data_IF_648644272784
#
_entry.id   IF_648644272784
#
_cell.length_a   1.000
_cell.length_b   1.000
_cell.length_c   1.000
_cell.angle_alpha   90.00
_cell.angle_beta   90.00
_cell.angle_gamma   90.00
#
_symmetry.space_group_name_H-M   'P 1'
#
loop_
_entity.id
_entity.type
_entity.pdbx_description
1 polymer ?
#
# COMPACT_ATOMS: atom_id res chain seq x y z
N UNK A 1 -5.68 13.60 16.69
CA UNK A 1 -4.48 12.68 17.25
C UNK A 1 -4.72 11.77 16.06
N UNK A 2 -3.05 11.74 15.47
CA UNK A 2 -3.61 9.92 14.51
C UNK A 2 -2.60 9.12 15.11
N UNK A 3 -3.34 7.92 15.64
CA UNK A 3 -2.54 6.55 16.51
C UNK A 3 -2.14 5.52 15.85
N UNK A 4 -1.45 5.16 15.58
CA UNK A 4 -0.69 4.04 14.53
C UNK A 4 -0.14 2.89 15.43
N UNK A 5 -0.63 1.34 15.47
CA UNK A 5 -0.42 0.01 15.81
C UNK A 5 0.69 -0.48 14.59
N UNK A 6 1.51 -1.08 15.28
CA UNK A 6 2.06 -1.75 14.39
C UNK A 6 2.39 -3.80 14.60
N UNK A 7 1.59 -4.21 13.92
CA UNK A 7 1.79 -5.74 13.36
C UNK A 7 2.64 -6.68 12.85
N UNK A 8 3.92 -7.71 13.70
CA UNK A 8 4.69 -7.58 12.96
C UNK A 8 3.90 -10.06 12.29
N UNK A 9 3.58 -9.95 11.69
CA UNK A 9 2.97 -11.44 11.17
C UNK A 9 4.63 -12.06 10.31
N UNK A 10 4.72 -13.12 11.72
CA UNK A 10 5.94 -14.32 10.93
C UNK A 10 5.31 -15.34 9.89
N UNK A 11 6.82 -15.36 9.02
CA UNK A 11 6.41 -16.57 8.16
C UNK A 11 5.71 -17.59 8.69
N UNK A 12 5.97 -18.31 9.84
CA UNK A 12 5.55 -19.68 10.73
C UNK A 12 4.13 -19.49 10.87
N UNK A 13 3.44 -18.22 10.67
CA UNK A 13 2.23 -17.96 11.04
C UNK A 13 1.03 -18.62 9.87
N UNK A 14 0.55 -19.16 10.24
CA UNK A 14 -1.22 -19.33 8.94
C UNK A 14 -1.49 -18.59 8.24
N UNK A 15 -1.64 -17.11 8.89
CA UNK A 15 -1.74 -15.79 8.18
C UNK A 15 -1.00 -15.46 7.10
N UNK A 16 0.72 -15.93 7.11
CA UNK A 16 1.40 -15.40 6.62
C UNK A 16 1.24 -15.32 4.54
N UNK A 17 0.89 -16.92 4.26
CA UNK A 17 0.68 -17.18 3.11
C UNK A 17 -0.23 -16.35 2.56
N UNK A 18 -1.22 -15.97 3.13
CA UNK A 18 -2.64 -15.33 2.48
C UNK A 18 -2.24 -13.67 2.50
N UNK A 19 -1.68 -13.37 3.13
CA UNK A 19 -1.23 -11.89 3.02
C UNK A 19 -0.07 -11.81 2.43
N UNK A 20 0.86 -12.63 2.07
CA UNK A 20 1.95 -12.85 1.27
C UNK A 20 1.03 -12.44 -0.23
N UNK A 21 0.40 -13.65 -0.24
CA UNK A 21 -0.19 -13.68 -1.85
C UNK A 21 -0.67 -12.49 -1.89
N UNK A 22 -1.92 -11.62 -1.15
CA UNK A 22 -1.88 -10.00 -2.21
C UNK A 22 -0.85 -9.26 -1.66
N UNK A 23 -0.12 -9.49 -1.36
CA UNK A 23 1.36 -8.46 -1.26
C UNK A 23 1.89 -8.40 -2.93
N UNK A 24 1.70 -10.10 -3.24
CA UNK A 24 2.56 -10.55 -4.72
C UNK A 24 1.83 -10.34 -5.73
N UNK A 25 0.26 -10.02 -5.31
CA UNK A 25 -0.83 -9.60 -6.43
C UNK A 25 -0.51 -7.98 -6.27
N UNK A 26 -0.46 -7.34 -5.85
CA UNK A 26 -0.28 -5.65 -5.49
C UNK A 26 0.62 -5.52 -6.37
N UNK A 27 1.87 -6.47 -6.38
CA UNK A 27 2.78 -5.96 -6.89
C UNK A 27 2.63 -6.38 -8.92
N UNK A 28 2.31 -7.17 -8.76
CA UNK A 28 1.63 -7.72 -10.34
C UNK A 28 0.87 -6.37 -10.83
N UNK A 29 0.03 -6.17 -10.31
CA UNK A 29 -1.00 -5.27 -10.80
C UNK A 29 0.07 -3.68 -10.86
N UNK A 30 1.13 -3.10 -9.83
CA UNK A 30 2.01 -2.40 -10.05
C UNK A 30 3.03 -2.11 -10.96
N UNK A 31 3.77 -3.31 -11.21
CA UNK A 31 4.60 -3.49 -12.22
C UNK A 31 3.53 -3.56 -13.57
N UNK A 32 2.60 -3.85 -13.82
CA UNK A 32 1.64 -3.81 -14.89
C UNK A 32 1.45 -2.11 -15.30
N UNK A 33 0.85 -2.05 -14.54
CA UNK A 33 0.67 -0.20 -14.65
C UNK A 33 2.10 0.67 -14.85
N UNK A 34 3.16 0.28 -13.98
CA UNK A 34 4.17 0.82 -14.48
C UNK A 34 4.85 1.02 -15.22
N UNK A 35 4.59 -0.96 -16.49
CA UNK A 35 4.89 -1.24 -17.74
C UNK A 35 3.74 0.34 -18.41
N UNK A 36 2.97 0.08 -18.62
CA UNK A 36 1.93 1.08 -19.33
C UNK A 36 2.32 2.69 -19.61
N UNK A 37 2.81 3.12 -17.91
CA UNK A 37 3.43 4.49 -18.12
C UNK A 37 4.93 4.61 -18.72
N UNK A 38 5.37 3.22 -18.46
CA UNK A 38 7.25 3.52 -19.23
C UNK A 38 6.88 3.50 -20.59
N UNK A 39 6.03 2.83 -20.92
CA UNK A 39 5.13 2.69 -22.68
C UNK A 39 4.87 3.89 -23.36
N UNK A 40 4.29 4.83 -22.53
CA UNK A 40 3.82 5.78 -23.30
C UNK A 40 4.91 6.96 -23.25
N UNK A 41 5.57 6.98 -22.49
CA UNK A 41 7.03 7.62 -22.65
C UNK A 41 7.82 6.79 -23.76
N UNK A 42 7.57 5.99 -24.19
CA UNK A 42 8.44 5.31 -25.44
C UNK A 42 8.06 5.65 -26.61
N UNK A 43 6.36 5.55 -26.67
CA UNK A 43 5.72 5.83 -27.83
C UNK A 43 5.26 7.61 -27.75
N UNK A 44 6.11 8.23 -26.95
CA UNK A 44 5.28 9.93 -27.19
C UNK A 44 4.47 10.17 -26.49
N UNK A 45 3.41 9.39 -26.23
CA UNK A 45 2.21 9.77 -26.24
C UNK A 45 2.08 11.00 -24.25
N UNK A 46 3.25 10.37 -23.71
CA UNK A 46 3.22 11.79 -22.30
C UNK A 46 3.08 10.87 -21.27
N UNK A 47 2.81 11.77 -20.21
CA UNK A 47 2.19 11.18 -18.56
C UNK A 47 0.89 10.28 -18.26
N UNK A 48 0.77 9.44 -17.91
CA UNK A 48 -0.39 8.73 -17.91
C UNK A 48 -1.00 9.08 -16.34
N UNK A 49 -2.07 9.80 -16.38
CA UNK A 49 -2.12 10.06 -14.87
C UNK A 49 -2.94 9.32 -14.07
N UNK A 50 -3.26 9.41 -12.96
CA UNK A 50 -4.10 8.16 -11.89
C UNK A 50 -5.53 8.11 -12.45
N UNK A 51 -6.00 9.01 -12.85
CA UNK A 51 -7.52 8.84 -13.71
C UNK A 51 -7.56 8.25 -14.62
N UNK A 52 -7.12 8.09 -15.71
CA UNK A 52 -6.53 7.80 -16.89
C UNK A 52 -6.28 6.12 -16.69
N UNK A 53 -5.07 5.89 -15.99
CA UNK A 53 -4.36 4.90 -15.42
C UNK A 53 -5.62 3.83 -15.11
N UNK A 54 -6.59 3.91 -13.95
CA UNK A 54 -7.60 3.85 -13.56
C UNK A 54 -8.49 2.94 -14.27
N UNK A 55 -8.75 3.79 -15.71
CA UNK A 55 -10.02 3.70 -16.61
C UNK A 55 -9.31 2.33 -17.28
N UNK A 56 -7.74 2.45 -18.12
CA UNK A 56 -7.46 1.69 -18.64
C UNK A 56 -6.89 -0.10 -18.25
N UNK A 57 -6.78 0.56 -16.32
CA UNK A 57 -6.70 -1.19 -15.83
C UNK A 57 -7.43 -1.55 -15.23
N UNK A 58 -8.74 -1.38 -15.17
CA UNK A 58 -9.96 -1.61 -14.89
C UNK A 58 -10.41 -3.10 -15.29
N UNK A 59 -10.22 -3.36 -16.70
CA UNK A 59 -10.05 -4.69 -17.14
C UNK A 59 -8.83 -5.62 -17.31
N UNK A 60 -7.96 -5.12 -17.02
CA UNK A 60 -7.07 -5.81 -16.68
C UNK A 60 -7.16 -6.95 -15.50
N UNK A 61 -6.28 -8.25 -15.95
CA UNK A 61 -6.69 -9.30 -14.92
C UNK A 61 -6.20 -9.02 -13.26
N UNK A 62 -4.69 -8.47 -13.23
CA UNK A 62 -4.01 -7.74 -12.29
C UNK A 62 -4.73 -7.21 -11.03
N UNK A 63 -5.82 -6.18 -12.15
CA UNK A 63 -7.02 -5.25 -11.52
C UNK A 63 -7.66 -6.43 -10.79
N UNK A 64 -8.44 -7.02 -11.04
CA UNK A 64 -9.79 -7.72 -10.84
C UNK A 64 -9.38 -8.41 -9.32
N UNK A 65 -7.58 -9.49 -9.69
CA UNK A 65 -7.65 -10.00 -8.64
C UNK A 65 -7.59 -9.55 -6.98
N UNK A 66 -7.79 -8.04 -7.06
CA UNK A 66 -7.76 -7.69 -5.94
C UNK A 66 -8.74 -6.96 -5.14
N UNK A 67 -9.61 -6.25 -4.10
CA UNK A 67 -10.78 -5.56 -4.26
C UNK A 67 -10.11 -4.05 -5.14
N UNK A 68 -11.62 -3.52 -5.82
CA UNK A 68 -11.48 -2.30 -6.60
C UNK A 68 -10.99 -1.07 -6.17
N UNK A 69 -10.99 -1.16 -4.54
CA UNK A 69 -10.33 -0.08 -3.91
C UNK A 69 -8.72 -0.02 -3.15
N UNK A 70 -8.23 -1.40 -2.54
CA UNK A 70 -7.19 -1.65 -2.74
C UNK A 70 -6.42 -1.09 -4.45
N UNK A 71 -6.91 -1.84 -5.76
CA UNK A 71 -5.98 -1.41 -6.62
C UNK A 71 -6.41 -0.34 -7.12
N UNK A 72 -7.00 0.98 -6.82
CA UNK A 72 -7.10 1.97 -7.12
C UNK A 72 -6.09 2.74 -5.60
N UNK A 73 -6.18 2.48 -4.99
CA UNK A 73 -4.41 2.47 -4.40
C UNK A 73 -3.41 2.67 -4.55
N UNK A 74 -2.97 1.24 -4.86
CA UNK A 74 -2.09 0.88 -6.13
C UNK A 74 -2.03 1.58 -6.98
N UNK A 75 -2.62 2.37 -7.60
CA UNK A 75 -2.19 2.92 -8.85
C UNK A 75 -2.13 4.90 -8.36
N UNK A 76 -2.50 4.89 -7.47
CA UNK A 76 -2.52 6.22 -6.45
C UNK A 76 -1.29 6.31 -6.08
N UNK A 77 -0.71 5.57 -5.46
CA UNK A 77 0.43 5.29 -5.12
C UNK A 77 1.66 5.04 -6.24
N UNK A 78 1.61 5.02 -6.81
CA UNK A 78 2.26 4.66 -8.30
C UNK A 78 2.18 5.89 -9.12
N UNK A 79 1.06 6.98 -9.13
CA UNK A 79 0.88 8.19 -9.60
C UNK A 79 1.87 8.94 -9.04
N UNK A 80 1.37 9.01 -7.47
CA UNK A 80 2.24 9.79 -6.67
C UNK A 80 4.15 9.89 -6.48
N UNK A 81 4.39 8.06 -6.96
CA UNK A 81 5.36 8.17 -7.21
C UNK A 81 6.22 8.89 -8.06
N UNK A 82 5.78 8.65 -9.50
CA UNK A 82 6.13 9.36 -10.74
C UNK A 82 5.83 10.66 -10.44
N UNK A 83 5.16 10.94 -10.08
CA UNK A 83 5.04 12.95 -9.66
C UNK A 83 6.57 13.30 -8.67
N UNK A 84 6.54 12.86 -7.85
CA UNK A 84 8.02 13.00 -7.12
C UNK A 84 9.02 12.78 -8.22
N UNK A 85 9.00 11.88 -8.49
CA UNK A 85 10.30 11.93 -9.73
C UNK A 85 10.23 12.84 -10.68
N UNK A 86 9.37 13.55 -11.29
CA UNK A 86 8.73 14.38 -11.80
C UNK A 86 9.67 15.85 -11.13
N UNK A 87 9.26 16.19 -10.10
CA UNK A 87 9.48 17.18 -8.90
C UNK A 87 11.19 17.13 -8.64
N UNK A 88 11.72 16.02 -8.28
CA UNK A 88 12.97 15.39 -8.30
C UNK A 88 13.44 15.74 -9.51
N UNK A 89 13.37 15.43 -10.58
CA UNK A 89 14.25 15.70 -11.99
C UNK A 89 14.32 17.19 -12.00
N UNK A 90 12.85 17.98 -12.19
CA UNK A 90 13.16 19.73 -11.93
C UNK A 90 14.29 20.11 -11.04
N UNK A 91 14.14 19.73 -9.60
CA UNK A 91 14.95 20.13 -8.92
C UNK A 91 16.35 19.81 -8.76
N UNK A 92 16.69 18.65 -9.12
CA UNK A 92 18.02 18.11 -9.59
C UNK A 92 18.69 19.07 -11.14
N UNK A 93 17.68 19.59 -12.00
CA UNK A 93 18.23 20.87 -13.23
C UNK A 93 18.57 22.05 -12.54
N UNK A 94 17.72 22.47 -11.49
CA UNK A 94 18.34 23.86 -10.90
C UNK A 94 19.00 23.28 -9.95
N UNK A 95 19.93 22.65 -9.47
CA UNK A 95 20.75 22.60 -7.90
C UNK A 95 20.79 21.05 -8.15
N UNK A 96 21.75 20.38 -8.73
CA UNK A 96 22.26 19.15 -8.82
C UNK A 96 22.95 18.50 -7.49
N UNK A 97 23.45 19.59 -6.80
CA UNK A 97 24.27 19.47 -5.40
C UNK A 97 24.31 19.02 -4.45
N UNK A 98 22.38 19.42 -4.04
CA UNK A 98 21.20 19.06 -2.96
C UNK A 98 21.08 17.55 -3.64
N UNK A 99 21.40 16.51 -4.54
CA UNK A 99 21.29 15.18 -4.70
C UNK A 99 22.55 14.18 -4.33
N UNK A 100 22.57 13.18 -3.91
CA UNK A 100 23.73 11.93 -3.86
C UNK A 100 23.69 11.10 -5.30
N UNK A 101 23.12 11.84 -6.15
CA UNK A 101 23.04 11.27 -7.87
C UNK A 101 21.75 11.54 -8.30
N UNK A 102 21.59 11.51 -9.71
CA UNK A 102 20.13 11.90 -11.07
C UNK A 102 19.35 10.77 -10.15
N UNK A 103 18.14 11.81 -9.97
CA UNK A 103 16.59 10.82 -9.61
C UNK A 103 16.06 9.86 -11.03
N UNK A 104 16.13 8.84 -10.12
CA UNK A 104 15.73 7.74 -10.71
C UNK A 104 14.01 7.50 -10.80
N UNK A 105 13.93 7.05 -12.03
CA UNK A 105 12.57 6.74 -12.25
C UNK A 105 11.80 5.67 -11.38
N UNK A 106 10.31 5.48 -11.35
CA UNK A 106 10.01 4.58 -10.43
C UNK A 106 10.40 2.62 -10.88
N UNK A 107 10.86 1.87 -10.38
CA UNK A 107 11.73 1.02 -10.31
C UNK A 107 10.38 -0.21 -10.34
N UNK A 108 10.37 -1.30 -11.29
CA UNK A 108 9.78 -2.63 -10.99
C UNK A 108 10.09 -3.21 -9.70
N UNK A 109 9.59 -3.79 -9.51
CA UNK A 109 9.42 -5.04 -8.20
C UNK A 109 9.43 -6.42 -8.92
N UNK A 110 10.90 -6.88 -7.98
CA UNK A 110 11.00 -7.99 -8.70
C UNK A 110 10.07 -8.87 -9.18
N UNK A 111 10.18 -9.90 -10.25
CA UNK A 111 9.18 -11.01 -10.41
C UNK A 111 8.70 -12.15 -9.95
N UNK A 112 9.76 -12.30 -8.99
CA UNK A 112 9.40 -13.81 -8.16
C UNK A 112 9.36 -13.16 -6.83
N UNK A 113 10.21 -12.94 -6.18
CA UNK A 113 10.64 -12.21 -4.94
C UNK A 113 10.03 -11.15 -4.43
N UNK A 114 9.77 -10.16 -5.31
CA UNK A 114 9.23 -8.82 -4.61
C UNK A 114 7.48 -8.35 -4.15
N UNK A 115 7.41 -8.12 -3.58
CA UNK A 115 6.05 -7.60 -2.56
C UNK A 115 5.96 -6.38 -3.03
N UNK A 116 4.51 -5.80 -3.24
CA UNK A 116 4.25 -4.57 -2.36
C UNK A 116 3.06 -4.00 -1.87
N UNK A 117 3.09 -2.68 -1.45
CA UNK A 117 1.96 -2.43 -0.10
C UNK A 117 0.66 -2.74 -0.45
N UNK A 118 -0.17 -2.91 0.24
CA UNK A 118 -1.38 -2.67 0.20
C UNK A 118 -2.04 -1.67 0.98
N UNK A 119 -3.01 -1.05 0.64
CA UNK A 119 -3.74 -0.42 1.45
C UNK A 119 -5.14 -0.35 1.96
N UNK A 120 -5.76 -0.82 2.56
CA UNK A 120 -6.92 -1.05 2.86
C UNK A 120 -7.52 0.94 3.48
N UNK A 121 -8.32 1.30 2.81
CA UNK A 121 -9.34 2.48 3.25
C UNK A 121 -10.30 1.91 4.52
N UNK A 122 -10.83 2.44 4.99
CA UNK A 122 -12.32 2.08 5.47
C UNK A 122 -13.21 1.70 4.94
N UNK A 123 -13.57 2.52 3.97
CA UNK A 123 -14.16 2.05 2.89
C UNK A 123 -14.17 0.24 2.28
N UNK A 124 -12.71 -0.26 2.41
CA UNK A 124 -11.80 -1.56 1.44
C UNK A 124 -12.57 -2.37 3.05
N UNK A 125 -12.78 -2.08 4.21
CA UNK A 125 -13.06 -2.59 5.48
C UNK A 125 -14.38 -3.03 5.98
N UNK A 126 -14.87 -4.15 5.65
CA UNK A 126 -16.13 -4.58 6.66
C UNK A 126 -16.45 -3.85 8.45
N UNK A 127 -17.22 -2.70 8.15
CA UNK A 127 -17.30 -2.27 9.99
C UNK A 127 -17.96 -2.90 10.28
N UNK A 128 -19.05 -4.14 9.50
CA UNK A 128 -19.56 -5.72 10.73
C UNK A 128 -18.62 -6.00 11.50
N UNK A 129 -17.38 -6.68 10.66
CA UNK A 129 -16.23 -7.15 11.09
C UNK A 129 -15.37 -6.68 12.23
N UNK A 130 -15.11 -5.14 12.00
CA UNK A 130 -14.14 -4.74 12.71
C UNK A 130 -14.83 -3.90 14.32
N UNK A 131 -16.56 -4.27 14.16
CA UNK A 131 -16.97 -4.22 15.40
C UNK A 131 -16.41 -5.79 16.25
N UNK A 132 -16.44 -6.52 15.81
CA UNK A 132 -16.20 -7.89 16.11
C UNK A 132 -14.45 -7.75 16.40
N UNK A 133 -13.52 -6.87 16.35
CA UNK A 133 -11.96 -7.12 16.51
C UNK A 133 -11.36 -8.01 15.29
N UNK A 134 -12.32 -7.67 14.01
CA UNK A 134 -11.75 -8.94 13.00
C UNK A 134 -11.57 -7.25 11.53
N UNK A 135 -10.19 -7.47 11.18
CA UNK A 135 -10.12 -7.36 9.98
C UNK A 135 -10.17 -8.04 8.94
N UNK A 136 -11.18 -8.01 8.25
CA UNK A 136 -11.54 -8.88 6.75
C UNK A 136 -10.53 -8.16 5.20
N UNK A 137 -9.60 -8.19 5.24
CA UNK A 137 -8.93 -7.94 3.98
C UNK A 137 -9.58 -8.67 2.46
N UNK A 138 -9.89 -9.47 2.53
CA UNK A 138 -10.94 -9.85 1.24
C UNK A 138 -11.88 -11.08 1.50
N UNK A 139 -12.49 -11.38 1.08
CA UNK A 139 -13.40 -12.70 0.88
C UNK A 139 -12.96 -13.68 1.78
N UNK A 140 -11.95 -13.99 1.83
CA UNK A 140 -11.26 -15.25 2.56
C UNK A 140 -10.34 -14.94 3.73
N UNK A 141 -9.40 -13.33 3.56
CA UNK A 141 -8.49 -13.14 4.68
C UNK A 141 -9.07 -12.59 5.27
N UNK A 142 -8.95 -13.33 6.61
CA UNK A 142 -9.18 -12.55 7.87
C UNK A 142 -8.15 -12.05 9.01
N UNK A 143 -8.36 -11.11 9.40
CA UNK A 143 -7.24 -10.80 10.52
C UNK A 143 -7.92 -10.92 11.69
N UNK A 144 -7.70 -11.52 12.92
CA UNK A 144 -8.62 -11.07 14.29
C UNK A 144 -7.44 -10.37 14.96
N UNK A 145 -7.55 -8.93 15.38
CA UNK A 145 -7.39 -8.59 16.22
C UNK A 145 -7.30 -9.12 17.50
N UNK A 146 -5.93 -9.42 18.31
CA UNK A 146 -6.45 -9.23 19.75
C UNK A 146 -7.42 -8.21 20.46
N UNK A 147 -8.55 -8.58 20.94
CA UNK A 147 -9.40 -8.13 21.55
C UNK A 147 -8.88 -7.16 22.66
N UNK A 148 -8.57 -5.94 22.16
CA UNK A 148 -9.00 -4.64 22.65
C UNK A 148 -10.39 -4.04 22.85
N UNK A 149 -10.40 -3.84 23.61
CA UNK A 149 -11.75 -3.30 23.98
C UNK A 149 -12.07 -2.08 23.44
N UNK A 150 -12.75 -1.86 22.15
CA UNK A 150 -12.88 -0.85 21.59
C UNK A 150 -14.31 0.04 22.22
N UNK A 151 -13.28 1.33 22.62
CA UNK A 151 -14.27 2.80 23.88
C UNK A 151 -16.00 2.88 23.00
N UNK A 152 -15.98 3.59 23.31
CA UNK A 152 -17.46 4.11 22.91
C UNK A 152 -17.11 5.30 21.80
N UNK A 153 -15.71 5.86 21.55
CA UNK A 153 -15.37 6.41 20.51
C UNK A 153 -14.75 5.87 19.43
N UNK A 154 -14.52 4.39 19.27
CA UNK A 154 -14.29 3.90 18.28
C UNK A 154 -12.88 3.85 18.22
N UNK A 155 -11.94 3.71 19.23
CA UNK A 155 -10.82 3.73 19.27
C UNK A 155 -10.34 2.46 19.98
N UNK A 156 -9.06 1.64 19.61
CA UNK A 156 -8.39 0.58 20.14
C UNK A 156 -7.71 0.35 21.14
N UNK A 157 -7.46 0.30 22.31
CA UNK A 157 -6.62 -0.16 23.11
C UNK A 157 -6.61 -1.43 23.42
N UNK A 158 -5.32 -1.69 23.35
CA UNK A 158 -4.55 -3.36 23.96
C UNK A 158 -3.50 -2.67 24.79
N UNK A 159 -4.60 -3.17 25.90
CA UNK A 159 -3.90 -3.65 27.38
C UNK A 159 -2.37 -4.15 27.39
N UNK A 160 -2.39 -4.82 26.62
CA UNK A 160 -0.12 -5.80 27.06
C UNK A 160 0.84 -4.90 26.09
N UNK A 161 0.21 -3.46 25.24
CA UNK A 161 1.34 -2.64 24.53
C UNK A 161 2.23 -1.38 25.71
N UNK A 162 1.26 -0.80 26.16
CA UNK A 162 0.98 0.06 26.63
C UNK A 162 1.87 0.31 27.68
N UNK A 163 2.30 -0.90 28.74
CA UNK A 163 2.95 -0.94 29.80
C UNK A 163 4.41 -0.39 29.64
N UNK A 164 4.97 -1.39 28.41
CA UNK A 164 6.78 -1.34 28.42
C UNK A 164 6.93 -0.19 27.88
N UNK A 165 5.91 1.01 26.65
CA UNK A 165 6.58 2.09 26.47
C UNK A 165 6.29 3.16 27.33
N UNK A 166 5.43 2.70 28.19
CA UNK A 166 4.83 4.07 29.02
C UNK A 166 6.53 3.74 29.41
N UNK A 167 7.04 2.76 30.63
CA UNK A 167 7.99 2.39 31.12
C UNK A 167 8.97 3.18 30.33
N UNK A 168 9.33 3.32 28.86
CA UNK A 168 10.26 3.66 27.96
C UNK A 168 10.55 4.83 27.59
N UNK A 169 9.66 5.82 27.93
CA UNK A 169 9.15 6.97 27.59
C UNK A 169 8.63 7.93 28.77
N UNK A 170 8.84 7.67 29.94
CA UNK A 170 8.80 8.45 31.33
C UNK A 170 8.05 9.54 30.92
N UNK A 171 6.45 9.20 30.81
CA UNK A 171 5.65 10.73 30.82
C UNK A 171 4.50 9.67 31.92
#
# INVERSE_FOLDING_TARGET
MQLAERHIIKSTEHRFTQIDELAFKSKNLYNAANYVIRQSFVYGSGYINYNEMNRLMKSHQAYKVLPAKVSQQILMILDKNWKSFFEAVKAYKVDSSKFTGRPKQPQYKDKVKGRNILVYTIQAISSKQLKKGIIAFFKKVRYEFWPGKLDNTGFMYTSSIWEPLYQAFGY
#
